data_IF_089376127433
#
_entry.id   IF_089376127433
#
_cell.length_a   1.000
_cell.length_b   1.000
_cell.length_c   1.000
_cell.angle_alpha   90.00
_cell.angle_beta   90.00
_cell.angle_gamma   90.00
#
_symmetry.space_group_name_H-M   'P 1'
#
loop_
_entity.id
_entity.type
_entity.pdbx_description
1 polymer ?
#
# COMPACT_ATOMS: atom_id res chain seq x y z
N UNK A 1 -8.98 0.90 -8.38
CA UNK A 1 -7.79 0.26 -8.41
C UNK A 1 -7.06 -0.23 -7.24
N UNK A 2 -6.59 -0.46 -7.26
CA UNK A 2 -5.86 -1.79 -5.47
C UNK A 2 -5.02 -0.86 -4.88
N UNK A 3 -3.94 -0.30 -5.19
CA UNK A 3 -2.83 0.66 -4.65
C UNK A 3 -4.41 1.43 -3.41
N UNK A 4 -4.97 2.22 -4.22
CA UNK A 4 -6.01 3.47 -3.64
C UNK A 4 -6.64 2.06 -2.49
N UNK A 5 -7.47 0.87 -2.75
CA UNK A 5 -7.92 0.60 -1.75
C UNK A 5 -7.04 0.06 -0.86
N UNK A 6 -5.99 -0.27 -0.57
CA UNK A 6 -4.63 -0.20 0.53
C UNK A 6 -4.54 1.08 1.23
N UNK A 7 -4.37 2.06 0.32
CA UNK A 7 -4.32 3.08 0.81
C UNK A 7 -4.94 3.59 1.83
N UNK A 8 -6.51 3.27 1.30
CA UNK A 8 -7.76 3.33 2.28
C UNK A 8 -7.30 2.63 3.28
N UNK A 9 -7.44 1.53 3.34
CA UNK A 9 -7.22 0.04 4.31
C UNK A 9 -5.96 0.69 5.52
N UNK A 10 -4.80 1.09 4.94
CA UNK A 10 -3.71 2.21 5.79
C UNK A 10 -4.33 2.95 6.94
N UNK A 11 -4.73 4.07 6.20
CA UNK A 11 -5.86 5.03 6.67
C UNK A 11 -6.51 4.71 8.05
N UNK A 12 -7.21 3.51 7.74
CA UNK A 12 -8.50 3.07 8.66
C UNK A 12 -7.70 2.72 9.86
N UNK A 13 -6.96 1.80 9.65
CA UNK A 13 -5.90 1.03 10.38
C UNK A 13 -5.08 2.26 11.43
N UNK A 14 -4.64 3.40 10.75
CA UNK A 14 -3.79 4.01 11.93
C UNK A 14 -2.04 4.11 11.12
N UNK A 15 -1.83 3.36 10.42
CA UNK A 15 -1.07 2.78 10.07
C UNK A 15 0.32 4.10 9.51
N UNK A 16 1.35 4.35 9.97
CA UNK A 16 1.83 5.67 9.05
C UNK A 16 2.71 4.93 8.09
N UNK A 17 2.65 5.90 7.10
CA UNK A 17 3.53 5.54 5.94
C UNK A 17 5.44 5.20 6.22
N UNK A 18 5.53 5.68 7.22
CA UNK A 18 6.99 5.68 7.96
C UNK A 18 7.26 4.34 8.51
N UNK A 19 6.05 3.44 9.24
CA UNK A 19 6.46 2.10 9.73
C UNK A 19 6.33 1.12 8.33
N UNK A 20 5.58 1.48 7.58
CA UNK A 20 6.09 0.57 6.10
C UNK A 20 7.27 0.45 5.31
N UNK A 21 7.58 2.04 4.89
CA UNK A 21 8.84 2.05 4.74
C UNK A 21 9.71 1.11 5.53
N UNK A 22 10.01 1.71 6.89
CA UNK A 22 11.08 0.32 7.42
C UNK A 22 10.57 -0.70 7.56
N UNK A 23 9.17 -1.21 7.50
CA UNK A 23 9.51 -2.90 7.43
C UNK A 23 9.62 -3.14 5.59
N UNK A 24 9.29 -2.49 4.76
CA UNK A 24 9.57 -3.27 3.32
C UNK A 24 10.90 -2.49 3.13
N UNK A 25 11.76 -1.79 3.68
CA UNK A 25 12.75 -1.18 2.58
C UNK A 25 12.26 -0.24 1.65
N UNK A 26 11.19 0.07 0.87
CA UNK A 26 10.83 0.61 0.13
C UNK A 26 10.78 2.23 0.68
N UNK A 27 10.97 2.75 -0.13
CA UNK A 27 11.42 4.41 -0.13
C UNK A 27 9.79 5.11 0.77
N UNK A 28 10.16 6.04 1.98
CA UNK A 28 8.83 6.83 2.28
C UNK A 28 8.27 7.50 0.87
N UNK A 29 9.28 8.35 0.01
CA UNK A 29 8.25 9.03 -1.03
C UNK A 29 7.99 8.41 -1.98
N UNK A 30 8.81 7.01 -2.41
CA UNK A 30 7.53 5.65 -3.04
C UNK A 30 6.72 6.11 -2.56
N UNK A 31 6.14 5.58 -1.20
CA UNK A 31 5.02 5.14 -0.36
C UNK A 31 3.97 6.68 -0.23
N UNK A 32 4.41 7.66 0.11
CA UNK A 32 4.07 9.11 -0.24
C UNK A 32 3.35 9.25 -2.08
N UNK A 33 3.34 9.21 -2.54
CA UNK A 33 3.01 8.96 -3.85
C UNK A 33 2.55 7.66 -4.46
N UNK A 34 1.78 7.30 -3.71
CA UNK A 34 1.38 5.69 -4.02
C UNK A 34 0.01 6.01 -3.13
N UNK A 35 -0.02 6.49 -1.58
CA UNK A 35 -0.95 6.95 -1.16
C UNK A 35 -1.55 8.32 -0.67
N UNK A 36 -0.88 8.88 -1.90
CA UNK A 36 -1.26 10.47 -1.90
C UNK A 36 -2.91 10.30 -2.17
N UNK A 37 -3.74 11.10 -1.75
CA UNK A 37 -5.08 11.51 -2.61
C UNK A 37 -5.24 11.33 -4.22
N UNK A 38 -4.05 12.29 -4.94
CA UNK A 38 -4.33 11.94 -6.16
C UNK A 38 -3.84 10.57 -6.64
N UNK A 39 -3.14 9.68 -5.83
CA UNK A 39 -2.69 8.25 -6.46
C UNK A 39 -1.81 8.63 -7.53
N UNK A 40 -0.67 9.48 -7.18
CA UNK A 40 0.44 9.55 -8.07
C UNK A 40 1.01 8.91 -9.07
N UNK A 41 0.95 7.35 -8.18
CA UNK A 41 1.21 6.29 -9.19
C UNK A 41 0.79 4.78 -8.26
N UNK A 42 0.91 3.90 -9.21
CA UNK A 42 0.55 3.27 -8.68
C UNK A 42 1.72 1.77 -7.77
N UNK A 43 1.56 0.84 -7.00
CA UNK A 43 2.44 0.18 -6.35
C UNK A 43 2.62 -1.27 -7.28
N UNK A 44 3.83 -1.25 -7.62
CA UNK A 44 4.55 -1.91 -8.83
C UNK A 44 4.32 -3.29 -7.83
N UNK A 45 3.97 -4.63 -8.45
CA UNK A 45 3.79 -6.23 -8.18
C UNK A 45 4.78 -6.24 -6.55
N UNK A 46 5.78 -6.48 -6.51
CA UNK A 46 6.71 -6.88 -5.65
C UNK A 46 6.53 -5.52 -4.47
N UNK A 47 6.51 -4.27 -4.88
CA UNK A 47 5.92 -3.36 -3.71
C UNK A 47 4.41 -3.28 -3.24
N UNK A 48 3.59 -3.88 -3.54
CA UNK A 48 2.52 -4.64 -3.50
C UNK A 48 2.05 -5.66 -2.55
N UNK A 49 3.30 -6.92 -3.07
CA UNK A 49 3.48 -8.35 -2.35
C UNK A 49 4.25 -7.51 -0.72
N UNK A 50 5.64 -6.83 -0.81
CA UNK A 50 6.18 -6.57 0.63
C UNK A 50 5.23 -5.40 1.48
N UNK A 51 4.46 -4.81 0.75
CA UNK A 51 2.95 -3.74 1.33
C UNK A 51 2.63 -5.07 2.13
N UNK A 52 1.77 -6.32 1.21
CA UNK A 52 0.43 -6.79 1.80
C UNK A 52 1.16 -7.97 2.89
N UNK A 53 2.31 -8.39 3.09
CA UNK A 53 3.36 -8.91 3.80
C UNK A 53 3.23 -8.33 4.93
N UNK A 54 3.68 -7.14 5.05
CA UNK A 54 3.60 -6.43 6.51
C UNK A 54 2.60 -6.14 6.88
N UNK A 55 1.52 -5.69 6.19
CA UNK A 55 0.06 -5.80 6.69
C UNK A 55 -0.86 -7.25 7.10
N UNK A 56 0.09 -8.51 6.85
CA UNK A 56 -0.67 -9.50 7.10
C UNK A 56 -2.03 -10.06 6.29
N UNK A 57 -1.99 -9.61 5.04
CA UNK A 57 -3.18 -9.63 4.32
C UNK A 57 -2.90 -10.12 3.22
N UNK A 58 -4.07 -11.02 2.07
CA UNK A 58 -4.00 -11.38 1.31
C UNK A 58 -3.77 -10.29 0.00
N UNK A 59 -3.40 -10.13 -1.02
CA UNK A 59 -3.24 -9.01 -1.77
C UNK A 59 -4.44 -9.61 -2.49
N UNK A 60 -5.27 -10.57 -2.89
CA UNK A 60 -6.13 -10.35 -3.98
C UNK A 60 -8.10 -10.19 -3.24
N UNK A 61 -7.83 -9.69 -1.68
CA UNK A 61 -8.29 -9.53 -0.89
C UNK A 61 -9.10 -7.83 -1.50
N UNK A 62 -8.38 -7.10 -2.21
CA UNK A 62 -8.31 -5.63 -2.86
C UNK A 62 -8.66 -5.87 -4.24
N UNK A 63 -8.76 -6.79 -4.92
CA UNK A 63 -9.41 -7.17 -6.54
C UNK A 63 -10.71 -6.88 -6.48
N UNK A 64 -11.39 -6.14 -7.28
CA UNK A 64 -12.93 -6.32 -7.72
C UNK A 64 -13.05 -7.44 -8.39
N UNK A 65 -13.50 -8.43 -8.14
CA UNK A 65 -13.70 -9.56 -9.29
C UNK A 65 -15.24 -9.15 -9.61
N UNK A 66 -15.17 -9.28 -10.85
CA UNK A 66 -16.48 -8.92 -11.80
C UNK A 66 -17.10 -10.04 -11.62
#
# INVERSE_FOLDING_TARGET
MVTRKIGNYIKEKGITITRIAEATGISYQILARCFDEKNSRELKADELLLVCRFLEINPFNFMDVA
#
